data_IF_547277047457
#
_entry.id   IF_547277047457
#
_cell.length_a   1.000
_cell.length_b   1.000
_cell.length_c   1.000
_cell.angle_alpha   90.00
_cell.angle_beta   90.00
_cell.angle_gamma   90.00
#
_symmetry.space_group_name_H-M   'P 1'
#
loop_
_entity.id
_entity.type
_entity.pdbx_description
1 polymer ?
#
# COMPACT_ATOMS: atom_id res chain seq x y z
N UNK A 1 3.56 10.24 -25.15
CA UNK A 1 3.28 8.37 -24.88
C UNK A 1 4.53 8.33 -23.33
N UNK A 2 3.41 8.11 -22.25
CA UNK A 2 4.21 8.46 -21.32
C UNK A 2 5.56 7.06 -20.93
N UNK A 3 6.03 6.99 -20.51
CA UNK A 3 7.03 5.72 -20.05
C UNK A 3 7.16 5.29 -18.85
N UNK A 4 7.22 3.81 -18.47
CA UNK A 4 7.02 3.71 -16.82
C UNK A 4 7.77 4.36 -15.53
N UNK A 5 8.94 4.42 -16.77
CA UNK A 5 10.15 4.83 -15.80
C UNK A 5 10.41 6.58 -15.11
N UNK A 6 9.58 7.29 -16.06
CA UNK A 6 9.21 8.81 -15.77
C UNK A 6 7.98 9.18 -15.17
N UNK A 7 7.34 8.74 -13.84
CA UNK A 7 5.82 8.47 -13.77
C UNK A 7 5.62 10.44 -13.61
N UNK A 8 4.22 10.52 -14.33
CA UNK A 8 3.78 12.17 -14.23
C UNK A 8 3.26 11.96 -12.33
N UNK A 9 3.40 13.19 -12.22
CA UNK A 9 3.17 13.50 -10.20
C UNK A 9 2.11 14.62 -10.19
N UNK A 10 0.88 14.16 -9.70
CA UNK A 10 0.15 15.18 -9.46
C UNK A 10 0.96 15.94 -8.82
N UNK A 11 0.43 17.35 -9.60
CA UNK A 11 0.82 18.70 -9.24
C UNK A 11 0.16 19.54 -7.74
N UNK A 12 -1.67 18.82 -7.85
CA UNK A 12 -2.19 19.62 -6.65
C UNK A 12 -3.15 18.00 -6.43
N UNK A 13 -3.17 18.94 -4.99
CA UNK A 13 -4.56 18.07 -4.15
C UNK A 13 -6.09 17.91 -4.81
N UNK A 14 -5.91 16.36 -4.85
CA UNK A 14 -7.73 16.01 -6.02
C UNK A 14 -6.95 15.96 -7.73
N UNK A 15 -6.06 16.09 -7.68
CA UNK A 15 -5.97 15.76 -9.73
C UNK A 15 -5.72 14.31 -9.46
N UNK A 16 -6.14 13.64 -10.48
CA UNK A 16 -6.38 12.53 -10.97
C UNK A 16 -5.80 12.02 -12.39
N UNK A 17 -4.57 11.56 -11.96
CA UNK A 17 -4.21 11.02 -13.58
C UNK A 17 -4.17 9.89 -13.91
N UNK A 18 -4.37 9.22 -14.75
CA UNK A 18 -5.19 7.95 -15.58
C UNK A 18 -3.75 7.43 -16.18
N UNK A 19 -2.78 6.86 -15.55
CA UNK A 19 -1.99 5.72 -16.57
C UNK A 19 -2.48 4.39 -17.59
N UNK A 20 -2.45 4.84 -18.82
CA UNK A 20 -3.00 3.27 -19.59
C UNK A 20 -1.20 2.63 -20.10
N UNK A 21 -2.27 1.57 -20.57
CA UNK A 21 -1.03 0.53 -21.43
C UNK A 21 0.37 0.06 -20.44
N UNK A 22 -0.22 0.06 -19.07
CA UNK A 22 0.60 -0.71 -18.17
C UNK A 22 0.76 -2.28 -18.32
N UNK A 23 1.42 -3.17 -18.64
CA UNK A 23 1.10 -4.28 -19.47
C UNK A 23 1.81 -4.96 -18.10
N UNK A 24 1.86 -6.09 -17.80
CA UNK A 24 2.43 -7.30 -16.67
C UNK A 24 2.53 -6.30 -15.44
N UNK A 25 4.17 -6.42 -14.96
CA UNK A 25 4.25 -6.01 -13.67
C UNK A 25 5.02 -4.54 -13.78
N UNK A 26 4.20 -3.62 -15.21
CA UNK A 26 4.84 -2.16 -15.96
C UNK A 26 3.87 -1.04 -14.32
N UNK A 27 3.00 -1.74 -14.25
CA UNK A 27 2.42 -0.89 -13.20
C UNK A 27 3.05 -0.60 -11.86
N UNK A 28 3.93 -1.90 -11.47
CA UNK A 28 5.07 -2.33 -10.39
C UNK A 28 6.17 -1.17 -10.40
N UNK A 29 6.60 -1.28 -11.55
CA UNK A 29 7.74 -0.67 -12.06
C UNK A 29 7.02 1.34 -11.81
N UNK A 30 6.01 1.64 -12.20
CA UNK A 30 5.44 2.82 -11.95
C UNK A 30 5.47 3.49 -10.69
N UNK A 31 5.10 2.60 -9.83
CA UNK A 31 4.79 2.65 -8.44
C UNK A 31 6.23 2.75 -7.49
N UNK A 32 6.77 2.07 -8.17
CA UNK A 32 8.59 2.08 -7.55
C UNK A 32 9.17 3.52 -7.54
N UNK A 33 8.93 3.87 -9.10
CA UNK A 33 9.29 5.06 -9.59
C UNK A 33 8.69 6.28 -8.76
N UNK A 34 7.68 6.39 -8.99
CA UNK A 34 6.72 7.44 -8.25
C UNK A 34 6.92 7.37 -6.29
N UNK A 35 7.71 6.33 -5.50
CA UNK A 35 7.52 6.00 -4.29
C UNK A 35 9.21 6.45 -4.07
N UNK A 36 10.35 6.51 -5.09
CA UNK A 36 11.40 7.08 -4.72
C UNK A 36 11.19 8.76 -5.11
N UNK A 37 10.46 9.26 -5.72
CA UNK A 37 9.85 10.78 -6.22
C UNK A 37 10.16 11.22 -5.45
N UNK A 38 8.59 11.28 -4.70
CA UNK A 38 7.66 11.64 -4.25
C UNK A 38 6.92 10.93 -2.62
N UNK A 39 7.92 10.05 -2.17
CA UNK A 39 7.99 9.56 -1.17
C UNK A 39 7.25 8.85 -0.86
N UNK A 40 5.78 8.66 0.72
CA UNK A 40 5.11 7.77 0.65
C UNK A 40 4.21 7.33 -0.08
N UNK A 41 4.06 6.35 -0.77
CA UNK A 41 2.83 5.80 -1.58
C UNK A 41 1.84 4.85 -1.39
N UNK A 42 0.70 4.62 -1.24
CA UNK A 42 -0.27 4.18 -0.63
C UNK A 42 -0.83 3.54 -1.81
N UNK A 43 -0.56 2.11 -2.05
CA UNK A 43 -1.24 1.71 -2.99
C UNK A 43 -2.38 0.86 -2.92
N UNK A 44 -3.43 0.69 -3.32
CA UNK A 44 -4.60 0.29 -3.26
C UNK A 44 -4.81 -0.55 -4.08
N UNK A 45 -5.42 -1.85 -3.96
CA UNK A 45 -5.43 -2.74 -4.42
C UNK A 45 -6.71 -3.32 -4.18
N UNK A 46 -7.44 -4.00 -5.07
CA UNK A 46 -9.20 -4.54 -5.49
C UNK A 46 -9.12 -5.42 -4.47
N UNK A 47 -8.08 -6.02 -4.72
CA UNK A 47 -7.84 -7.93 -4.18
C UNK A 47 -6.43 -8.20 -3.43
N UNK A 48 -7.22 -8.85 -2.42
CA UNK A 48 -6.01 -8.93 -1.35
C UNK A 48 -5.32 -10.34 -1.72
N UNK A 49 -5.57 -11.02 -3.07
CA UNK A 49 -5.16 -11.75 -3.61
C UNK A 49 -4.06 -11.36 -4.53
N UNK A 50 -4.21 -9.98 -4.50
CA UNK A 50 -2.69 -9.62 -5.79
C UNK A 50 -1.54 -8.85 -4.50
N UNK A 51 -1.98 -8.82 -3.40
CA UNK A 51 -1.11 -7.90 -2.46
C UNK A 51 0.32 -8.90 -2.30
N UNK A 52 0.45 -9.87 -2.11
CA UNK A 52 1.92 -10.72 -2.28
C UNK A 52 2.51 -10.73 -4.00
N UNK A 53 2.03 -10.57 -4.91
CA UNK A 53 2.44 -10.43 -6.06
C UNK A 53 2.68 -8.64 -5.94
N UNK A 54 2.07 -8.19 -5.72
CA UNK A 54 2.74 -6.70 -5.94
C UNK A 54 4.14 -6.18 -4.65
N UNK A 55 3.90 -7.11 -3.53
CA UNK A 55 4.98 -6.99 -2.42
C UNK A 55 6.48 -7.49 -3.28
N UNK A 56 6.07 -8.66 -3.82
CA UNK A 56 7.51 -9.26 -4.75
C UNK A 56 7.59 -8.61 -5.70
N UNK A 57 7.15 -7.79 -6.12
CA UNK A 57 7.09 -7.04 -7.74
C UNK A 57 8.24 -5.79 -7.20
N UNK A 58 7.04 -4.99 -6.21
CA UNK A 58 7.45 -3.66 -5.77
C UNK A 58 9.09 -4.28 -5.21
N UNK A 59 9.50 -5.46 -4.21
CA UNK A 59 10.35 -5.59 -3.93
C UNK A 59 12.08 -5.89 -4.52
N UNK A 60 11.08 -6.32 -5.97
CA UNK A 60 12.52 -6.33 -7.18
C UNK A 60 12.88 -4.99 -7.52
N UNK A 61 11.76 -4.09 -7.88
CA UNK A 61 12.27 -2.92 -8.70
C UNK A 61 12.73 -1.93 -7.70
N UNK A 62 12.59 -2.27 -6.46
CA UNK A 62 12.95 -1.19 -5.69
C UNK A 62 14.69 -1.63 -4.68
N UNK A 63 14.63 -2.86 -5.20
CA UNK A 63 16.35 -3.23 -4.74
C UNK A 63 16.50 -3.12 -3.28
N UNK A 64 15.52 -3.01 -2.43
CA UNK A 64 15.83 -2.92 -1.04
C UNK A 64 16.01 -1.24 -0.92
N UNK A 65 16.04 -0.34 -1.55
CA UNK A 65 15.94 1.31 -1.72
C UNK A 65 14.86 2.25 -0.56
N UNK A 66 13.63 1.57 -0.51
CA UNK A 66 12.56 1.51 -0.15
C UNK A 66 12.32 0.97 0.86
N UNK A 67 11.49 1.23 1.74
CA UNK A 67 10.38 -0.01 2.81
C UNK A 67 9.24 -0.19 1.75
N UNK A 68 8.31 -1.87 1.94
CA UNK A 68 7.54 -2.39 1.21
C UNK A 68 7.10 -2.84 2.77
N UNK A 69 5.60 -2.41 2.84
CA UNK A 69 4.96 -2.85 4.06
C UNK A 69 2.87 -2.76 3.23
N UNK A 70 2.63 -4.02 3.86
CA UNK A 70 1.19 -4.81 3.48
C UNK A 70 0.40 -4.01 4.95
N UNK A 71 -0.62 -3.44 4.84
CA UNK A 71 -2.03 -3.18 5.84
C UNK A 71 -2.96 -4.65 5.32
N UNK A 72 -2.84 -5.42 6.12
CA UNK A 72 -3.98 -6.99 5.85
C UNK A 72 -5.19 -6.29 6.19
N UNK A 73 -5.87 -7.15 5.44
CA UNK A 73 -7.39 -7.27 6.10
C UNK A 73 -7.80 -8.23 6.74
N UNK A 74 -8.81 -8.14 7.75
CA UNK A 74 -9.24 -9.26 8.88
C UNK A 74 -9.17 -10.32 8.27
N UNK A 75 -9.25 -10.57 7.30
CA UNK A 75 -9.90 -12.28 6.63
C UNK A 75 -10.90 -12.54 7.50
N UNK A 76 -11.79 -11.86 7.84
CA UNK A 76 -13.42 -12.21 8.00
C UNK A 76 -14.23 -11.08 7.44
N UNK A 77 -15.43 -11.90 7.48
CA UNK A 77 -16.75 -11.36 6.54
C UNK A 77 -17.19 -9.99 8.26
N UNK A 78 -17.47 -8.56 7.34
CA UNK A 78 -18.18 -8.13 8.21
C UNK A 78 -19.45 -8.47 8.75
N UNK A 79 -19.75 -8.83 10.52
CA UNK A 79 -20.18 -8.91 11.25
C UNK A 79 -20.25 -10.38 11.31
N UNK A 80 -19.03 -11.28 11.18
CA UNK A 80 -18.70 -12.70 11.23
C UNK A 80 -18.56 -13.01 12.99
N UNK A 81 -18.65 -14.07 13.12
CA UNK A 81 -19.04 -14.73 14.24
C UNK A 81 -17.63 -15.31 14.77
N UNK A 82 -16.50 -14.81 13.93
CA UNK A 82 -15.53 -15.06 14.48
C UNK A 82 -14.37 -14.49 14.17
N UNK A 83 -13.35 -14.27 14.72
CA UNK A 83 -12.40 -12.63 15.20
C UNK A 83 -11.35 -13.04 14.40
N UNK A 84 -11.02 -12.28 14.11
CA UNK A 84 -9.74 -11.93 13.15
C UNK A 84 -8.50 -12.60 13.43
N UNK A 85 -7.90 -13.26 12.95
CA UNK A 85 -6.31 -14.13 13.52
C UNK A 85 -5.65 -13.50 14.06
N UNK A 86 -5.03 -13.75 15.54
CA UNK A 86 -4.09 -12.91 16.26
C UNK A 86 -2.80 -12.38 15.89
N UNK A 87 -2.18 -13.31 14.72
CA UNK A 87 -1.54 -12.49 13.71
C UNK A 87 -1.45 -11.33 13.11
N UNK A 88 -2.85 -11.14 12.21
CA UNK A 88 -3.49 -10.43 11.48
C UNK A 88 -3.47 -9.46 12.26
N UNK A 89 -3.86 -9.22 13.49
CA UNK A 89 -4.33 -8.09 13.78
C UNK A 89 -2.47 -7.45 14.71
N UNK A 90 -1.32 -8.50 14.70
CA UNK A 90 -0.68 -8.04 15.44
C UNK A 90 0.30 -7.39 14.03
N UNK A 91 0.55 -8.13 12.80
CA UNK A 91 0.40 -7.29 11.67
C UNK A 91 -0.22 -5.91 11.18
N UNK A 92 -1.54 -5.94 11.89
CA UNK A 92 -2.24 -4.45 11.79
C UNK A 92 -1.45 -3.24 12.62
N UNK A 93 -1.64 -3.55 13.49
CA UNK A 93 -1.06 -2.73 14.72
C UNK A 93 0.35 -2.30 14.30
N UNK A 94 1.43 -3.25 14.35
CA UNK A 94 2.63 -2.70 13.78
C UNK A 94 3.41 -2.32 12.56
N UNK A 95 2.30 -2.28 11.39
CA UNK A 95 1.87 -1.47 10.31
C UNK A 95 1.35 0.28 10.60
N UNK A 96 0.49 0.02 11.46
CA UNK A 96 -0.48 1.36 12.04
C UNK A 96 0.90 2.20 12.77
N UNK A 97 1.49 1.34 13.70
CA UNK A 97 2.39 1.82 14.57
C UNK A 97 3.48 2.59 13.83
N UNK A 98 4.19 1.77 12.71
CA UNK A 98 5.21 2.21 11.98
C UNK A 98 4.95 3.79 10.83
N UNK A 99 3.80 3.41 10.71
CA UNK A 99 3.67 4.53 9.58
C UNK A 99 3.59 6.44 9.46
N UNK A 100 3.19 6.39 10.83
CA UNK A 100 3.51 7.97 11.08
C UNK A 100 4.83 8.26 10.84
N UNK A 101 5.83 7.47 11.19
CA UNK A 101 7.20 8.17 11.37
C UNK A 101 7.59 7.69 9.49
N UNK A 102 6.99 6.76 8.92
CA UNK A 102 7.53 6.62 7.35
C UNK A 102 7.05 7.96 6.59
N UNK A 103 8.36 7.89 6.25
CA UNK A 103 8.15 9.49 5.15
C UNK A 103 8.16 8.93 3.97
N UNK A 104 8.86 8.40 3.97
CA UNK A 104 8.90 7.71 2.08
C UNK A 104 8.71 5.36 2.07
N UNK A 105 8.35 4.93 1.32
CA UNK A 105 8.18 4.27 1.30
C UNK A 105 6.62 3.48 0.39
N UNK A 106 6.13 1.98 0.08
CA UNK A 106 5.05 1.85 -0.30
C UNK A 106 4.76 1.16 0.62
N UNK A 107 3.02 1.84 0.99
CA UNK A 107 1.86 0.85 1.73
C UNK A 107 0.71 0.26 0.93
N UNK A 108 1.11 -1.13 0.92
CA UNK A 108 -0.28 -1.87 0.27
C UNK A 108 -0.96 -2.16 0.62
N UNK A 109 -2.56 -1.55 0.06
CA UNK A 109 -3.17 -1.87 1.12
C UNK A 109 -4.69 -2.14 0.13
N UNK A 110 -5.16 -3.42 0.33
CA UNK A 110 -6.74 -3.63 0.13
C UNK A 110 -7.63 -2.78 0.35
N UNK A 111 -8.72 -2.79 -0.87
CA UNK A 111 -9.58 -1.62 -0.55
C UNK A 111 -10.70 -2.07 0.77
N UNK A 112 -10.64 -3.16 0.74
CA UNK A 112 -11.50 -3.79 2.40
C UNK A 112 -10.91 -3.59 3.08
N UNK A 113 -9.69 -3.22 3.31
CA UNK A 113 -9.10 -3.00 4.42
C UNK A 113 -9.13 -1.06 4.66
N UNK A 114 -8.81 -0.94 3.58
CA UNK A 114 -8.67 1.10 3.64
C UNK A 114 -10.28 1.53 3.97
N UNK A 115 -11.18 0.75 4.19
CA UNK A 115 -12.80 1.52 4.11
C UNK A 115 -12.94 1.24 5.52
N UNK A 116 -12.08 0.43 6.24
CA UNK A 116 -12.59 0.04 7.63
C UNK A 116 -11.85 1.29 8.48
N UNK A 117 -12.94 1.60 9.48
CA UNK A 117 -12.84 2.68 10.35
C UNK A 117 -11.46 2.20 11.20
N UNK A 118 -10.28 3.20 11.17
CA UNK A 118 -9.53 2.83 12.66
C UNK A 118 -9.56 3.46 13.98
N UNK A 119 -8.92 2.93 14.62
CA UNK A 119 -8.67 3.03 15.82
C UNK A 119 -7.57 4.55 16.12
N UNK A 120 -8.47 5.32 17.08
CA UNK A 120 -7.40 6.58 16.48
C UNK A 120 -6.35 6.30 16.89
N UNK A 121 -4.77 7.32 16.57
CA UNK A 121 -3.46 7.23 16.92
C UNK A 121 -3.19 7.11 18.20
N UNK A 122 -4.03 7.57 18.94
CA UNK A 122 -3.29 8.16 20.70
C UNK A 122 -3.65 6.47 21.20
N UNK A 123 -4.31 5.55 20.87
CA UNK A 123 -4.46 4.32 21.83
C UNK A 123 -3.45 3.42 20.77
N UNK A 124 -2.27 3.63 19.41
CA UNK A 124 -1.60 3.10 19.25
C UNK A 124 0.17 3.21 19.56
N UNK A 125 -0.27 4.65 19.84
CA UNK A 125 1.15 5.46 20.47
C UNK A 125 1.63 5.04 21.90
N UNK A 126 0.45 5.04 22.57
CA UNK A 126 0.61 4.59 23.87
C UNK A 126 0.37 6.26 24.92
#
# INVERSE_FOLDING_TARGET
>A
MQAPNDPVLPTKPGEVLNWRKLFGSASSLAVAELATQQGMVVLVCSETAHVSMLEKELAFYLDGRLPVQTFPDWECLPYDRVSPHPDIVSQRLLALHQLPGQKQGVLIVPITALMQRLAPAVYIDG
#
